data_IF_278985431188
#
_entry.id   IF_278985431188
#
_cell.length_a   1.000
_cell.length_b   1.000
_cell.length_c   1.000
_cell.angle_alpha   90.00
_cell.angle_beta   90.00
_cell.angle_gamma   90.00
#
_symmetry.space_group_name_H-M   'P 1'
#
loop_
_entity.id
_entity.type
_entity.pdbx_description
1 polymer ?
#
# COMPACT_ATOMS: atom_id res chain seq x y z
N UNK A 1 -53.79 25.73 -33.64
CA UNK A 1 -53.20 26.17 -32.65
C UNK A 1 -53.81 25.72 -31.28
N UNK A 2 -53.22 25.44 -30.06
CA UNK A 2 -51.94 24.62 -29.29
C UNK A 2 -52.10 24.08 -28.58
N UNK A 3 -51.03 23.04 -28.12
CA UNK A 3 -50.65 21.81 -27.47
C UNK A 3 -50.89 22.38 -25.80
N UNK A 4 -51.13 21.51 -25.24
CA UNK A 4 -50.64 21.04 -23.69
C UNK A 4 -49.82 19.95 -23.21
N UNK A 5 -48.94 19.94 -23.20
CA UNK A 5 -48.83 18.31 -22.72
C UNK A 5 -48.21 18.93 -21.12
N UNK A 6 -48.32 18.80 -19.76
CA UNK A 6 -47.55 18.59 -19.03
C UNK A 6 -46.66 17.42 -18.15
N UNK A 7 -45.10 18.11 -19.16
CA UNK A 7 -44.16 17.32 -18.34
C UNK A 7 -43.26 17.67 -17.26
N UNK A 8 -43.89 17.51 -16.22
CA UNK A 8 -43.31 18.32 -14.64
C UNK A 8 -42.01 16.90 -13.99
N UNK A 9 -41.02 17.34 -14.71
CA UNK A 9 -39.58 16.65 -14.03
C UNK A 9 -39.59 15.90 -12.92
N UNK A 10 -38.59 14.78 -12.97
CA UNK A 10 -38.42 13.62 -12.23
C UNK A 10 -36.79 14.31 -12.64
N UNK A 11 -35.88 15.12 -12.10
CA UNK A 11 -34.58 15.42 -12.21
C UNK A 11 -33.98 14.41 -11.11
N UNK A 12 -33.58 13.32 -11.85
CA UNK A 12 -32.71 12.13 -11.07
C UNK A 12 -31.43 12.69 -10.64
N UNK A 13 -30.98 13.40 -9.75
CA UNK A 13 -29.54 13.81 -8.94
C UNK A 13 -28.91 12.93 -9.24
N UNK A 14 -27.97 12.53 -10.56
CA UNK A 14 -27.13 11.23 -10.66
C UNK A 14 -25.95 11.84 -9.49
N UNK A 15 -25.91 11.80 -7.97
CA UNK A 15 -24.76 12.13 -7.15
C UNK A 15 -23.37 11.05 -7.79
N UNK A 16 -22.41 11.48 -8.28
CA UNK A 16 -21.49 10.92 -9.34
C UNK A 16 -20.73 10.78 -7.97
N UNK A 17 -21.02 9.44 -7.07
CA UNK A 17 -19.98 9.14 -5.70
C UNK A 17 -18.64 9.16 -6.52
N UNK A 18 -18.07 10.37 -6.81
CA UNK A 18 -16.20 10.28 -7.19
C UNK A 18 -15.84 9.04 -5.65
N UNK A 19 -16.01 7.87 -5.78
CA UNK A 19 -15.00 6.57 -5.06
C UNK A 19 -13.28 7.09 -5.71
N UNK A 20 -12.92 7.60 -4.90
CA UNK A 20 -11.90 8.07 -5.25
C UNK A 20 -11.06 6.60 -4.68
N UNK A 21 -10.35 6.16 -5.49
CA UNK A 21 -9.42 4.71 -6.29
C UNK A 21 -8.75 4.85 -4.86
N UNK A 22 -8.77 3.77 -3.72
CA UNK A 22 -7.42 3.59 -3.43
C UNK A 22 -6.40 2.61 -4.29
N UNK A 23 -7.17 1.74 -5.22
CA UNK A 23 -6.73 0.49 -6.05
C UNK A 23 -5.37 1.47 -6.59
N UNK A 24 -4.18 1.06 -6.55
CA UNK A 24 -2.91 0.62 -7.16
C UNK A 24 -3.45 0.88 -8.71
N UNK A 25 -3.56 1.55 -9.71
CA UNK A 25 -3.98 0.85 -11.04
C UNK A 25 -2.85 0.59 -11.80
N UNK A 26 -2.83 -0.67 -12.79
CA UNK A 26 -2.18 -1.71 -13.42
C UNK A 26 -0.42 -1.19 -13.89
N UNK A 27 -0.84 0.38 -14.20
CA UNK A 27 -0.12 1.23 -15.48
C UNK A 27 1.10 2.16 -14.22
N UNK A 28 0.90 2.02 -12.66
CA UNK A 28 1.32 2.22 -11.78
C UNK A 28 2.25 1.05 -11.27
N UNK A 29 1.94 0.08 -11.12
CA UNK A 29 2.97 -1.28 -10.66
C UNK A 29 4.29 -0.69 -10.70
N UNK A 30 5.41 -1.13 -9.64
CA UNK A 30 6.33 -0.96 -9.66
C UNK A 30 7.48 -1.62 -10.50
N UNK A 31 7.18 -2.96 -10.78
CA UNK A 31 7.58 -4.23 -11.61
C UNK A 31 8.32 -4.86 -10.10
N UNK A 32 7.85 -4.83 -9.09
CA UNK A 32 8.69 -5.75 -8.36
C UNK A 32 8.14 -7.19 -7.84
N UNK A 33 6.99 -7.09 -7.95
CA UNK A 33 6.09 -8.48 -8.26
C UNK A 33 6.36 -9.26 -9.61
N UNK A 34 6.33 -10.58 -9.91
CA UNK A 34 6.93 -11.19 -10.62
C UNK A 34 5.29 -11.33 -11.58
N UNK A 35 4.18 -11.28 -11.28
CA UNK A 35 3.05 -11.34 -11.78
C UNK A 35 2.04 -10.87 -11.22
N UNK A 36 1.62 -9.66 -11.78
CA UNK A 36 0.68 -8.63 -11.56
C UNK A 36 -0.76 -9.39 -11.64
N UNK A 37 -0.59 -10.02 -12.79
CA UNK A 37 -2.14 -10.20 -13.46
C UNK A 37 -3.00 -11.28 -12.95
N UNK A 38 -3.03 -11.68 -12.00
CA UNK A 38 -3.48 -12.30 -10.39
C UNK A 38 -4.35 -11.37 -9.55
N UNK A 39 -3.79 -10.38 -9.29
CA UNK A 39 -3.63 -8.94 -8.90
C UNK A 39 -5.73 -8.82 -8.95
N UNK A 40 -6.31 -8.85 -8.20
CA UNK A 40 -7.92 -7.99 -7.98
C UNK A 40 -8.02 -7.04 -6.77
N UNK A 41 -9.16 -6.08 -6.86
CA UNK A 41 -9.62 -5.21 -6.03
C UNK A 41 -9.96 -6.31 -4.82
N UNK A 42 -9.65 -6.48 -3.50
CA UNK A 42 -10.08 -6.77 -2.03
C UNK A 42 -10.52 -6.14 -0.95
N UNK A 43 -10.60 -6.14 0.22
CA UNK A 43 -10.75 -5.42 1.15
C UNK A 43 -9.76 -5.83 2.10
N UNK A 44 -9.11 -5.14 3.25
CA UNK A 44 -8.36 -5.37 3.92
C UNK A 44 -9.07 -5.89 4.80
N UNK A 45 -8.40 -6.24 6.02
CA UNK A 45 -9.40 -6.47 7.97
C UNK A 45 -9.96 -4.79 8.14
N UNK A 46 -9.25 -3.88 8.20
CA UNK A 46 -9.36 -2.57 8.60
C UNK A 46 -10.37 -2.09 7.36
N UNK A 47 -11.15 -2.87 6.20
CA UNK A 47 -11.45 -1.85 5.19
C UNK A 47 -11.11 -1.57 4.04
N UNK A 48 -10.09 -1.18 3.91
CA UNK A 48 -9.48 -0.33 2.62
C UNK A 48 -9.03 -1.30 1.36
N UNK A 49 -9.45 -1.11 0.52
CA UNK A 49 -9.39 -1.36 -0.70
C UNK A 49 -8.38 -1.52 -1.31
N UNK A 50 -7.56 -3.02 -1.43
CA UNK A 50 -6.37 -3.11 -1.68
C UNK A 50 -6.07 -4.18 -3.19
N UNK A 51 -5.09 -3.94 -3.77
CA UNK A 51 -4.72 -5.27 -5.04
C UNK A 51 -4.25 -6.48 -4.28
N UNK A 52 -4.69 -7.37 -4.04
CA UNK A 52 -4.03 -8.57 -3.97
C UNK A 52 -4.87 -10.03 -4.65
N UNK A 53 -3.96 -11.16 -4.38
CA UNK A 53 -3.92 -12.32 -4.83
C UNK A 53 -3.66 -12.93 -3.45
N UNK A 54 -5.08 -14.37 -3.57
CA UNK A 54 -4.16 -15.45 -2.49
C UNK A 54 -4.30 -16.87 -3.44
N UNK A 55 -3.69 -17.67 -3.05
CA UNK A 55 -3.54 -18.77 -4.54
C UNK A 55 -4.83 -19.48 -3.60
N UNK A 56 -5.76 -19.62 -4.59
CA UNK A 56 -6.69 -20.47 -3.85
C UNK A 56 -6.93 -21.91 -3.02
N UNK A 57 -5.44 -22.36 -3.67
CA UNK A 57 -5.10 -23.65 -2.60
C UNK A 57 -4.18 -23.52 -1.87
N UNK A 58 -3.73 -22.24 -0.77
CA UNK A 58 -3.23 -21.97 0.04
C UNK A 58 -3.92 -22.20 1.45
N UNK A 59 -3.11 -23.43 1.77
CA UNK A 59 -2.88 -24.20 2.97
C UNK A 59 -2.21 -23.17 4.19
N UNK A 60 -2.69 -21.93 4.76
CA UNK A 60 -1.94 -21.68 5.75
C UNK A 60 -1.52 -22.39 6.98
N UNK A 61 -2.09 -23.76 7.05
CA UNK A 61 -1.56 -24.64 8.45
C UNK A 61 -0.70 -25.40 7.99
N UNK A 62 0.35 -25.19 6.83
CA UNK A 62 1.97 -25.70 6.78
C UNK A 62 2.58 -24.55 7.26
N UNK A 63 2.37 -23.50 7.27
CA UNK A 63 3.56 -22.47 7.79
C UNK A 63 3.27 -22.62 9.05
N UNK A 64 4.21 -22.75 9.90
CA UNK A 64 4.24 -22.64 11.45
C UNK A 64 5.20 -21.56 11.58
N UNK A 65 6.06 -20.21 10.66
CA UNK A 65 6.87 -19.64 11.02
C UNK A 65 6.94 -19.02 9.90
N UNK A 66 7.15 -17.63 10.42
CA UNK A 66 6.95 -16.40 9.30
C UNK A 66 8.51 -16.02 9.18
N UNK A 67 9.52 -15.80 7.98
CA UNK A 67 10.33 -15.12 7.88
C UNK A 67 10.12 -13.65 6.91
N UNK A 68 10.82 -12.88 7.73
CA UNK A 68 10.89 -11.53 6.73
C UNK A 68 11.91 -11.02 6.54
N UNK A 69 12.22 -11.00 5.19
CA UNK A 69 13.24 -10.53 4.13
C UNK A 69 13.27 -9.02 4.49
N UNK A 70 14.30 -8.23 4.87
CA UNK A 70 14.66 -6.74 5.31
C UNK A 70 14.26 -6.26 4.15
N UNK A 71 13.36 -5.35 4.21
CA UNK A 71 12.33 -4.17 3.51
C UNK A 71 13.33 -3.38 2.64
N UNK A 72 12.85 -3.00 1.90
CA UNK A 72 13.97 -2.29 0.49
C UNK A 72 13.19 -1.46 -0.39
N UNK A 73 13.67 -0.40 -1.06
CA UNK A 73 13.02 0.60 -1.80
C UNK A 73 12.66 -0.34 -3.15
N UNK A 74 11.73 -0.37 -4.17
CA UNK A 74 12.16 -0.50 -5.33
C UNK A 74 11.35 0.23 -6.22
N UNK A 75 11.77 0.68 -7.42
CA UNK A 75 13.77 0.51 -7.85
C UNK A 75 14.01 1.56 -6.76
N UNK A 76 15.23 1.64 -6.93
CA UNK A 76 16.50 2.56 -6.00
C UNK A 76 16.02 4.21 -6.05
N UNK A 77 15.77 4.64 -5.26
CA UNK A 77 14.85 5.78 -5.00
C UNK A 77 16.53 6.94 -4.84
N UNK A 78 16.28 7.78 -5.57
CA UNK A 78 17.30 9.14 -5.80
C UNK A 78 16.95 10.07 -4.33
N UNK A 79 17.84 9.97 -3.13
CA UNK A 79 17.35 10.70 -2.15
C UNK A 79 17.54 12.67 -2.41
N UNK A 80 17.05 13.24 -1.70
CA UNK A 80 17.08 14.71 -2.14
C UNK A 80 16.99 15.55 -0.64
N UNK A 81 16.80 16.54 -1.10
CA UNK A 81 16.70 17.46 0.47
C UNK A 81 15.57 17.31 1.15
N UNK A 82 14.25 17.12 0.42
CA UNK A 82 13.27 16.78 0.95
C UNK A 82 12.99 15.17 1.42
N UNK A 83 13.39 14.36 0.72
CA UNK A 83 13.40 12.70 1.25
C UNK A 83 14.86 12.43 1.41
N UNK A 84 15.53 12.73 2.17
CA UNK A 84 16.74 12.16 2.33
C UNK A 84 17.52 11.06 2.74
N UNK A 85 18.38 10.30 2.16
CA UNK A 85 18.36 8.85 2.56
C UNK A 85 18.39 8.41 4.17
N UNK A 86 18.73 9.30 4.97
CA UNK A 86 17.95 9.32 6.54
C UNK A 86 16.73 8.85 6.58
N UNK A 87 15.53 9.56 5.71
CA UNK A 87 14.37 9.32 6.05
C UNK A 87 14.04 7.98 5.25
N UNK A 88 14.84 7.63 4.18
CA UNK A 88 14.57 6.41 3.34
C UNK A 88 14.77 5.32 4.41
N UNK A 89 16.14 5.29 5.10
CA UNK A 89 16.60 4.10 5.94
C UNK A 89 15.19 3.81 7.32
N UNK A 90 15.37 5.31 7.56
CA UNK A 90 14.20 5.07 8.53
C UNK A 90 12.86 4.34 8.49
N UNK A 91 12.61 4.81 7.47
CA UNK A 91 10.87 4.14 6.58
C UNK A 91 11.48 2.44 6.62
N UNK A 92 12.02 2.13 5.86
CA UNK A 92 12.93 0.46 5.78
C UNK A 92 12.53 -0.04 7.24
N UNK A 93 13.31 0.91 8.05
CA UNK A 93 13.57 0.43 9.23
C UNK A 93 12.43 0.09 10.20
N UNK A 94 11.31 0.66 10.27
CA UNK A 94 10.21 1.05 10.85
C UNK A 94 9.09 0.17 9.96
N UNK A 95 9.48 -0.50 8.95
CA UNK A 95 8.28 -1.22 8.23
C UNK A 95 9.04 -2.45 8.58
N UNK A 96 10.30 -2.78 8.86
CA UNK A 96 10.69 -4.07 9.23
C UNK A 96 10.51 -4.41 10.73
N UNK A 97 10.43 -3.10 11.74
CA UNK A 97 9.65 -3.30 12.97
C UNK A 97 8.40 -3.78 13.66
N UNK A 98 7.52 -2.70 12.39
CA UNK A 98 6.21 -3.12 12.64
C UNK A 98 5.46 -4.44 11.74
N UNK A 99 5.97 -4.80 10.80
CA UNK A 99 5.70 -6.25 10.35
C UNK A 99 6.04 -7.03 11.26
N UNK A 100 7.40 -7.38 11.76
CA UNK A 100 7.77 -8.55 12.96
C UNK A 100 7.03 -8.11 14.53
N UNK A 101 6.75 -7.17 15.34
CA UNK A 101 5.85 -6.51 16.14
C UNK A 101 4.55 -6.90 16.11
N UNK A 102 3.92 -7.01 14.55
CA UNK A 102 2.08 -7.61 14.44
C UNK A 102 2.24 -8.81 14.33
N UNK A 103 3.45 -9.49 13.54
CA UNK A 103 2.90 -10.72 12.60
C UNK A 103 3.17 -11.95 14.43
N UNK A 104 4.63 -11.76 14.94
CA UNK A 104 4.87 -11.74 16.44
C UNK A 104 4.08 -12.27 17.29
N UNK A 105 3.09 -11.42 17.11
CA UNK A 105 1.74 -11.84 18.01
C UNK A 105 0.46 -12.80 17.77
N UNK A 106 0.95 -13.37 16.17
CA UNK A 106 0.11 -14.53 15.61
C UNK A 106 0.60 -15.99 15.23
N UNK A 107 2.28 -15.55 14.98
CA UNK A 107 3.00 -16.61 14.21
C UNK A 107 4.42 -16.63 15.00
N UNK A 108 5.00 -17.50 14.86
CA UNK A 108 6.63 -17.16 15.23
C UNK A 108 7.34 -16.84 14.25
N UNK A 109 7.92 -16.07 14.74
CA UNK A 109 9.29 -15.02 13.66
C UNK A 109 10.71 -16.19 13.60
N UNK A 110 10.83 -16.24 12.47
CA UNK A 110 11.99 -17.21 11.83
C UNK A 110 13.03 -16.21 11.65
N UNK A 111 14.75 -16.46 12.16
CA UNK A 111 15.34 -16.00 11.80
C UNK A 111 16.23 -16.58 10.36
N UNK A 112 15.58 -17.26 9.66
CA UNK A 112 16.19 -17.54 7.98
C UNK A 112 14.59 -18.67 7.73
N UNK A 113 14.65 -18.59 5.86
CA UNK A 113 13.99 -19.72 5.45
C UNK A 113 13.96 -20.46 5.57
N UNK A 114 13.02 -22.02 6.55
CA UNK A 114 13.35 -23.53 5.90
C UNK A 114 12.10 -23.94 5.68
N UNK A 115 11.81 -25.48 5.59
CA UNK A 115 10.86 -25.80 5.83
C UNK A 115 9.26 -25.41 6.55
N UNK A 116 8.54 -25.09 6.36
CA UNK A 116 7.25 -24.49 7.15
C UNK A 116 7.17 -23.38 7.35
N UNK A 117 8.06 -22.55 6.42
CA UNK A 117 8.32 -21.18 6.70
C UNK A 117 7.77 -20.53 5.68
N UNK A 118 6.79 -19.39 5.99
CA UNK A 118 6.23 -18.34 4.92
C UNK A 118 7.14 -17.37 4.95
N UNK A 119 7.83 -17.26 4.09
CA UNK A 119 8.61 -15.78 3.69
C UNK A 119 8.28 -14.88 2.79
N UNK A 120 8.20 -13.44 3.72
CA UNK A 120 7.30 -12.40 3.02
C UNK A 120 8.66 -11.46 2.87
N UNK A 121 8.55 -11.16 1.46
CA UNK A 121 9.53 -10.36 0.74
C UNK A 121 8.78 -9.00 0.53
N UNK A 122 8.72 -7.95 1.57
CA UNK A 122 8.40 -6.67 1.13
C UNK A 122 9.09 -5.47 0.96
N UNK A 123 8.60 -4.81 0.01
CA UNK A 123 9.36 -3.66 -0.54
C UNK A 123 8.34 -2.14 -0.40
N UNK A 124 8.90 -0.66 -0.45
CA UNK A 124 8.69 0.31 -0.38
C UNK A 124 7.98 0.56 -1.82
N UNK A 125 7.64 0.92 -2.32
CA UNK A 125 7.52 1.28 -4.25
C UNK A 125 6.70 2.69 -4.18
N UNK A 126 7.12 3.62 -3.37
CA UNK A 126 6.95 4.89 -3.61
C UNK A 126 7.16 6.07 -2.18
N UNK A 127 7.75 6.72 -2.30
CA UNK A 127 7.30 7.74 -1.59
C UNK A 127 7.26 9.04 -1.87
N UNK A 128 6.54 10.10 -1.29
CA UNK A 128 6.41 11.60 -1.94
C UNK A 128 5.76 12.10 -0.93
N UNK A 129 6.09 13.77 -0.85
CA UNK A 129 5.46 14.67 -0.36
C UNK A 129 5.26 15.61 -1.78
N UNK A 130 4.13 15.82 -1.90
CA UNK A 130 3.95 17.19 -3.32
C UNK A 130 2.27 17.03 -3.13
N UNK A 131 1.85 18.31 -3.71
CA UNK A 131 0.74 19.67 -3.91
C UNK A 131 -0.56 18.46 -4.59
N UNK A 132 0.18 18.24 -5.72
CA UNK A 132 -0.15 18.35 -7.45
C UNK A 132 0.85 17.01 -8.15
N UNK A 133 -0.21 16.80 -9.07
CA UNK A 133 0.65 15.55 -10.10
C UNK A 133 2.02 15.55 -10.25
N UNK A 134 2.88 14.39 -9.96
CA UNK A 134 4.50 13.82 -9.83
C UNK A 134 4.55 14.80 -12.09
N UNK A 135 5.68 15.51 -11.61
CA UNK A 135 6.38 15.57 -12.33
C UNK A 135 7.34 14.50 -13.10
N UNK A 136 7.10 14.00 -14.15
CA UNK A 136 7.95 12.66 -14.27
C UNK A 136 9.46 12.69 -14.29
N UNK A 137 10.12 12.92 -12.78
CA UNK A 137 11.44 12.73 -12.39
C UNK A 137 11.38 12.83 -10.68
N UNK A 138 11.61 12.31 -9.98
CA UNK A 138 12.48 11.25 -9.80
C UNK A 138 12.04 10.04 -9.36
N UNK A 139 12.41 8.82 -9.81
CA UNK A 139 11.90 7.36 -9.61
C UNK A 139 11.00 7.03 -8.41
N UNK A 140 9.73 6.30 -8.76
CA UNK A 140 9.04 4.88 -8.82
C UNK A 140 8.02 4.91 -9.74
N UNK A 141 7.89 3.80 -10.61
CA UNK A 141 6.23 3.94 -11.37
C UNK A 141 5.65 3.96 -10.98
N UNK A 142 4.64 3.96 -9.48
CA UNK A 142 3.53 4.13 -8.72
C UNK A 142 3.42 5.92 -9.36
N UNK A 143 2.29 6.12 -9.97
CA UNK A 143 1.54 6.90 -10.20
C UNK A 143 0.58 7.59 -8.64
N UNK A 144 0.89 8.03 -7.86
CA UNK A 144 0.48 8.49 -6.31
C UNK A 144 -0.44 9.94 -6.89
N UNK A 145 -1.86 9.62 -7.32
CA UNK A 145 -3.48 10.05 -7.53
C UNK A 145 -3.70 10.98 -5.95
N UNK A 146 -3.46 11.82 -6.26
CA UNK A 146 -4.29 13.10 -5.20
C UNK A 146 -5.47 13.41 -5.95
N UNK A 147 -6.38 13.66 -4.60
CA UNK A 147 -7.78 14.08 -4.96
C UNK A 147 -7.75 15.52 -4.94
N UNK A 148 -7.79 16.47 -6.13
CA UNK A 148 -8.01 17.88 -5.77
C UNK A 148 -9.02 18.57 -5.45
N UNK A 149 -9.05 19.00 -4.03
CA UNK A 149 -9.67 20.55 -3.80
C UNK A 149 -9.48 21.20 -3.60
N UNK A 150 -10.14 21.70 -4.23
CA UNK A 150 -9.70 23.67 -5.27
C UNK A 150 -9.30 24.43 -3.99
N UNK A 151 -8.22 25.57 -5.04
CA UNK A 151 -6.80 26.05 -5.00
C UNK A 151 -7.13 27.80 -4.50
N UNK A 152 -6.77 28.14 -3.44
CA UNK A 152 -6.39 29.32 -3.33
C UNK A 152 -4.74 29.68 -2.24
N UNK A 153 -3.62 30.30 -2.56
CA UNK A 153 -2.78 30.71 -1.91
C UNK A 153 -1.92 29.49 -1.28
N UNK A 154 -0.40 29.78 -1.76
CA UNK A 154 0.89 29.13 -1.94
C UNK A 154 1.10 28.50 -0.54
N UNK A 155 0.75 28.58 0.50
CA UNK A 155 1.15 28.11 1.95
C UNK A 155 0.30 27.42 2.15
N UNK A 156 0.64 25.60 1.79
CA UNK A 156 -0.32 24.90 2.51
C UNK A 156 0.31 23.56 2.74
N UNK A 157 -0.18 22.80 3.33
CA UNK A 157 0.32 20.91 4.10
C UNK A 157 0.66 20.66 2.68
N UNK A 158 1.97 19.96 2.40
CA UNK A 158 1.96 18.62 1.52
C UNK A 158 1.50 17.26 1.58
N UNK A 159 0.96 16.82 0.63
CA UNK A 159 0.45 15.17 0.80
C UNK A 159 1.27 14.65 1.00
N UNK A 160 1.38 13.49 2.04
CA UNK A 160 2.73 12.37 1.79
C UNK A 160 1.88 11.40 1.73
N UNK A 161 2.54 10.66 0.30
CA UNK A 161 2.29 9.25 -0.12
C UNK A 161 2.90 8.46 -0.05
N UNK A 162 2.58 6.60 0.33
CA UNK A 162 3.59 6.04 0.58
C UNK A 162 3.01 4.15 -0.51
N UNK A 163 3.74 3.95 -0.76
CA UNK A 163 3.29 2.52 -1.38
C UNK A 163 3.96 1.36 -0.84
N UNK A 164 3.59 0.32 -1.42
CA UNK A 164 4.48 -1.02 -0.52
C UNK A 164 3.64 -1.57 -1.53
N UNK A 165 4.86 -2.85 -2.09
CA UNK A 165 4.41 -4.47 -2.57
C UNK A 165 5.02 -5.45 -1.96
N UNK A 166 4.12 -6.53 -1.68
CA UNK A 166 5.01 -7.88 -1.15
C UNK A 166 4.31 -8.88 -1.60
N UNK A 167 4.81 -9.74 -1.58
CA UNK A 167 4.80 -11.40 -2.02
C UNK A 167 5.09 -12.14 -1.33
N UNK A 168 4.41 -13.78 -1.07
CA UNK A 168 4.38 -13.77 0.15
C UNK A 168 5.53 -15.49 -0.38
N UNK A 169 6.02 -15.94 -0.05
CA UNK A 169 6.54 -17.19 -1.09
C UNK A 169 6.78 -18.48 0.20
N UNK A 170 6.57 -19.88 -0.71
CA UNK A 170 6.44 -20.83 0.31
C UNK A 170 7.99 -21.25 0.28
N UNK A 171 8.61 -21.57 1.36
CA UNK A 171 10.54 -21.72 1.78
C UNK A 171 10.71 -22.77 1.34
N UNK A 172 9.89 -23.48 1.05
CA UNK A 172 10.52 -25.60 0.41
C UNK A 172 9.96 -25.42 -1.04
N UNK A 173 9.51 -24.78 -1.42
CA UNK A 173 9.41 -24.79 -2.95
C UNK A 173 9.61 -23.54 -3.76
N UNK A 174 10.00 -22.50 -2.95
CA UNK A 174 10.27 -20.78 -3.73
C UNK A 174 8.48 -20.32 -4.75
N UNK A 175 7.63 -21.18 -4.12
CA UNK A 175 6.17 -20.77 -5.06
C UNK A 175 5.84 -19.43 -4.29
N UNK A 176 5.09 -18.54 -5.13
CA UNK A 176 4.65 -17.71 -4.64
C UNK A 176 3.08 -17.58 -4.53
N UNK A 177 2.72 -17.93 -2.87
CA UNK A 177 0.90 -17.96 -2.93
C UNK A 177 0.29 -16.99 -2.14
N UNK A 178 1.04 -15.78 -2.30
CA UNK A 178 0.04 -14.38 -2.00
C UNK A 178 0.99 -13.31 -2.47
N UNK A 179 -0.23 -12.10 -2.99
CA UNK A 179 0.62 -11.14 -3.84
C UNK A 179 -0.09 -9.66 -2.74
N UNK A 180 0.14 -8.65 -2.54
CA UNK A 180 -0.48 -7.29 -2.07
C UNK A 180 0.26 -6.40 -2.68
N UNK A 181 -0.45 -5.25 -3.42
CA UNK A 181 -0.29 -4.35 -3.93
C UNK A 181 -1.27 -2.91 -2.77
N UNK A 182 -0.34 -2.16 -2.09
CA UNK A 182 -1.42 -1.29 -1.72
C UNK A 182 -0.63 0.36 -1.57
N UNK A 183 -1.57 1.54 -1.46
CA UNK A 183 -1.11 2.84 -0.99
C UNK A 183 -1.76 3.19 0.17
N UNK A 184 -1.12 4.47 0.61
CA UNK A 184 -1.44 5.01 1.86
C UNK A 184 -1.12 6.32 1.56
N UNK A 185 -1.82 7.25 2.07
CA UNK A 185 -1.81 8.81 2.77
C UNK A 185 -1.11 8.95 4.23
N UNK A 186 0.19 9.51 4.45
CA UNK A 186 0.84 9.73 5.43
C UNK A 186 0.08 10.84 6.15
N UNK A 187 1.20 11.48 7.03
CA UNK A 187 0.71 12.73 7.81
C UNK A 187 1.02 13.74 6.64
N UNK A 188 0.40 14.75 6.82
CA UNK A 188 0.42 16.00 5.72
C UNK A 188 1.89 16.95 6.10
N UNK A 189 2.69 17.39 5.20
CA UNK A 189 3.56 18.50 5.91
C UNK A 189 3.63 19.55 5.79
N UNK A 190 3.85 20.29 6.66
CA UNK A 190 3.30 22.20 6.80
C UNK A 190 3.70 22.61 5.67
N UNK A 191 4.90 22.43 4.88
CA UNK A 191 4.87 23.20 3.54
C UNK A 191 5.91 22.33 2.91
N UNK A 192 6.44 23.10 1.92
CA UNK A 192 7.07 22.50 0.79
C UNK A 192 8.91 22.53 1.13
N UNK A 193 9.20 23.08 2.20
CA UNK A 193 10.39 23.40 2.67
C UNK A 193 10.83 22.05 4.10
N UNK A 194 9.78 21.71 4.74
CA UNK A 194 9.69 20.78 5.06
C UNK A 194 10.29 19.24 4.97
N UNK A 195 11.67 18.50 5.35
CA UNK A 195 11.46 17.43 5.38
C UNK A 195 10.93 16.23 5.95
N UNK A 196 10.28 15.36 5.07
CA UNK A 196 9.81 14.35 5.59
C UNK A 196 10.21 13.28 5.97
N UNK A 197 10.04 13.40 7.43
CA UNK A 197 10.34 12.01 8.43
C UNK A 197 9.57 10.81 8.40
N UNK A 198 10.58 9.80 8.51
CA UNK A 198 9.52 8.05 9.03
C UNK A 198 8.80 8.05 9.69
N UNK A 199 8.37 9.41 10.95
CA UNK A 199 7.05 9.70 11.37
C UNK A 199 5.70 9.71 11.03
N UNK A 200 6.17 10.53 9.71
CA UNK A 200 4.80 10.86 8.71
C UNK A 200 4.17 9.77 7.97
N UNK A 201 4.94 8.39 8.22
CA UNK A 201 4.58 7.51 7.15
C UNK A 201 4.35 6.66 8.30
N UNK A 202 4.55 6.40 9.31
CA UNK A 202 4.51 5.10 10.59
C UNK A 202 2.48 4.81 10.67
N UNK A 203 1.47 6.07 11.04
CA UNK A 203 0.26 5.46 10.99
C UNK A 203 -0.08 4.37 9.63
N UNK A 204 0.36 4.88 8.20
CA UNK A 204 0.08 4.06 7.46
C UNK A 204 1.14 2.88 7.11
N UNK A 205 2.08 2.56 8.26
CA UNK A 205 2.73 1.50 7.56
C UNK A 205 2.32 0.68 9.22
N UNK A 206 1.98 1.08 10.17
CA UNK A 206 1.20 0.18 11.71
C UNK A 206 -0.18 -0.23 11.18
N UNK A 207 -1.16 0.04 10.33
CA UNK A 207 -2.20 0.01 9.37
C UNK A 207 -2.02 -1.18 8.94
N UNK A 208 -0.49 -1.20 7.84
CA UNK A 208 -0.20 -2.23 7.14
C UNK A 208 0.20 -3.71 7.97
N UNK A 209 0.82 -3.18 8.66
CA UNK A 209 1.29 -4.56 9.46
C UNK A 209 0.05 -4.84 10.13
N UNK A 210 -0.98 -4.00 10.68
CA UNK A 210 -1.70 -4.80 11.66
C UNK A 210 -2.89 -5.55 10.66
N UNK A 211 -3.35 -4.91 9.42
CA UNK A 211 -4.18 -5.63 8.83
C UNK A 211 -3.68 -7.10 8.19
N UNK A 212 -2.28 -6.86 8.22
CA UNK A 212 -1.40 -8.57 7.95
C UNK A 212 -1.79 -9.45 8.79
N UNK A 213 -1.38 -8.90 9.98
CA UNK A 213 -1.56 -9.43 11.34
C UNK A 213 -3.03 -10.47 11.07
N UNK A 214 -4.01 -9.23 11.06
CA UNK A 214 -5.35 -9.46 10.93
C UNK A 214 -6.07 -10.47 10.09
N UNK A 215 -5.39 -10.34 8.41
CA UNK A 215 -5.06 -11.38 7.43
C UNK A 215 -4.70 -12.95 7.90
N UNK A 216 -3.78 -12.98 8.77
CA UNK A 216 -3.17 -13.73 9.18
C UNK A 216 -3.89 -15.10 10.00
N UNK A 217 -4.37 -14.14 10.89
CA UNK A 217 -5.49 -14.49 11.94
C UNK A 217 -6.95 -15.63 11.17
N UNK A 218 -7.01 -14.57 10.35
CA UNK A 218 -8.70 -14.75 9.19
C UNK A 218 -8.45 -15.66 8.77
N UNK A 219 -6.98 -16.25 8.12
CA UNK A 219 -6.88 -17.28 6.85
C UNK A 219 -6.95 -18.67 8.16
N UNK A 220 -5.87 -18.37 9.02
CA UNK A 220 -5.44 -19.61 10.42
C UNK A 220 -7.13 -19.79 10.92
N UNK A 221 -8.12 -19.20 10.76
CA UNK A 221 -9.31 -19.34 11.71
C UNK A 221 -10.29 -20.50 10.69
N UNK A 222 -10.18 -20.43 9.20
CA UNK A 222 -10.46 -21.01 8.69
C UNK A 222 -10.50 -22.63 8.45
N UNK A 223 -9.82 -22.90 9.42
CA UNK A 223 -9.42 -24.11 9.55
C UNK A 223 -10.70 -25.30 9.87
#
# INVERSE_FOLDING_TARGET
>A
MTKCFAASLLATCMLVSGCTSTLVQPDQYSGFLQDYSRLSEQQSPSGVKVARWVDPNLDISRYTQVYIEPSKFYPTPQPDSRIPQTTLQGITSYYDQALKRELSKVIRISNSPSNGTLVIRPAITAVSAETEGLKPYEVIPIALVVAAATTAAGERDQQVEIATEASFIDAGNGKVVAEVVRKGAGTDLENKKQVLSADDVKPVIDGWANDMRLSMEQLRAKR
#
